data_IF_959925722467
#
_entry.id   IF_959925722467
#
_cell.length_a   1.000
_cell.length_b   1.000
_cell.length_c   1.000
_cell.angle_alpha   90.00
_cell.angle_beta   90.00
_cell.angle_gamma   90.00
#
_symmetry.space_group_name_H-M   'P 1'
#
loop_
_entity.id
_entity.type
_entity.pdbx_description
1 polymer ?
#
# COMPACT_ATOMS: atom_id res chain seq x y z
N UNK A 1 -17.64 -3.91 3.52
CA UNK A 1 -16.77 -5.35 2.90
C UNK A 1 -17.02 -6.45 3.40
N UNK A 2 -17.33 -6.64 4.57
CA UNK A 2 -17.37 -7.88 5.23
C UNK A 2 -19.24 -8.28 4.31
N UNK A 3 -18.90 -9.82 4.16
CA UNK A 3 -20.73 -10.62 3.72
C UNK A 3 -20.78 -11.82 4.57
N UNK A 4 -21.70 -12.20 3.91
CA UNK A 4 -21.91 -13.66 4.38
C UNK A 4 -20.45 -14.65 3.81
N UNK A 5 -19.75 -14.46 3.22
CA UNK A 5 -18.85 -15.37 3.17
C UNK A 5 -17.57 -14.70 3.36
N UNK A 6 -17.85 -13.72 4.16
CA UNK A 6 -16.39 -13.33 4.34
C UNK A 6 -15.43 -14.33 4.96
N UNK A 7 -14.24 -14.51 4.76
CA UNK A 7 -12.98 -15.20 6.24
C UNK A 7 -13.04 -14.53 6.94
N UNK A 8 -12.23 -14.94 8.16
CA UNK A 8 -10.94 -14.74 9.14
C UNK A 8 -9.92 -15.33 9.48
N UNK A 9 -8.58 -14.85 9.10
CA UNK A 9 -7.66 -16.23 9.62
C UNK A 9 -6.13 -14.99 10.54
N UNK A 10 -4.96 -16.29 10.98
CA UNK A 10 -4.58 -15.47 11.71
C UNK A 10 -3.40 -16.19 11.67
N UNK A 11 -2.13 -15.38 10.57
CA UNK A 11 -0.86 -16.39 10.82
C UNK A 11 -0.50 -15.83 12.07
N UNK A 12 0.01 -17.10 12.89
CA UNK A 12 0.99 -16.86 13.76
C UNK A 12 2.77 -16.56 13.79
N UNK A 13 3.16 -16.75 12.61
CA UNK A 13 4.39 -16.44 11.95
C UNK A 13 5.17 -15.04 11.98
N UNK A 14 3.73 -14.42 10.83
CA UNK A 14 4.00 -13.24 10.75
C UNK A 14 3.77 -11.92 11.88
N UNK A 15 2.86 -12.71 13.05
CA UNK A 15 1.85 -11.78 13.78
C UNK A 15 0.85 -11.15 12.65
N UNK A 16 0.04 -11.71 11.54
CA UNK A 16 -1.30 -10.63 10.91
C UNK A 16 -1.96 -11.54 11.26
N UNK A 17 -3.27 -10.66 11.02
CA UNK A 17 -4.62 -11.12 10.90
C UNK A 17 -5.24 -10.59 9.74
N UNK A 18 -6.03 -11.21 8.96
CA UNK A 18 -6.79 -11.36 7.43
C UNK A 18 -7.82 -11.37 7.35
N UNK A 19 -8.71 -10.74 6.99
CA UNK A 19 -10.07 -9.85 6.81
C UNK A 19 -10.67 -10.35 5.30
N UNK A 20 -10.45 -11.71 4.60
CA UNK A 20 -10.99 -11.50 3.24
C UNK A 20 -12.65 -11.34 2.96
N UNK A 21 -12.45 -10.48 2.19
CA UNK A 21 -13.94 -10.26 1.61
C UNK A 21 -15.21 -10.99 1.09
N UNK A 22 -14.91 -12.24 0.37
CA UNK A 22 -15.88 -12.98 -0.11
C UNK A 22 -14.88 -13.93 -0.77
N UNK A 23 -15.40 -15.49 -0.21
CA UNK A 23 -14.55 -16.64 -0.21
C UNK A 23 -15.62 -17.12 -1.32
N UNK A 24 -16.59 -17.11 -1.86
CA UNK A 24 -17.43 -17.75 -2.70
C UNK A 24 -16.89 -17.50 -4.52
N UNK A 25 -17.10 -17.98 -5.36
CA UNK A 25 -16.64 -18.33 -6.53
C UNK A 25 -17.17 -17.23 -8.15
N UNK A 26 -17.79 -16.14 -7.40
CA UNK A 26 -18.65 -15.68 -8.03
C UNK A 26 -18.53 -14.01 -8.68
N UNK A 27 -17.26 -13.29 -8.02
CA UNK A 27 -17.47 -11.66 -8.33
C UNK A 27 -15.73 -11.28 -8.11
N UNK A 28 -15.83 -10.37 -8.97
CA UNK A 28 -14.41 -9.55 -9.51
C UNK A 28 -13.84 -8.65 -8.10
N UNK A 29 -14.24 -9.40 -6.91
CA UNK A 29 -13.87 -9.03 -5.77
C UNK A 29 -13.61 -10.14 -4.71
N UNK A 30 -13.40 -11.64 -5.17
CA UNK A 30 -13.66 -12.22 -4.87
C UNK A 30 -12.21 -12.55 -3.89
N UNK A 31 -11.86 -12.74 -2.39
CA UNK A 31 -10.10 -12.92 -2.28
C UNK A 31 -9.72 -11.31 -1.91
N UNK A 32 -10.12 -10.35 -2.19
CA UNK A 32 -9.85 -8.88 -1.84
C UNK A 32 -9.65 -9.07 0.24
N UNK A 33 -8.59 -8.56 0.45
CA UNK A 33 -8.55 -8.56 1.74
C UNK A 33 -8.05 -7.40 2.51
N UNK A 34 -8.30 -7.33 3.83
CA UNK A 34 -8.09 -6.43 4.80
C UNK A 34 -6.88 -6.72 5.97
N UNK A 35 -5.46 -6.69 5.50
CA UNK A 35 -4.10 -6.71 6.51
C UNK A 35 -3.96 -6.42 7.52
N UNK A 36 -4.18 -6.96 8.75
CA UNK A 36 -3.66 -6.23 10.17
C UNK A 36 -2.64 -6.37 10.56
N UNK A 37 -0.90 -5.95 10.35
CA UNK A 37 -0.18 -6.43 10.99
C UNK A 37 -0.04 -5.68 12.53
N UNK A 38 0.26 -6.98 13.51
CA UNK A 38 0.14 -6.53 14.80
C UNK A 38 1.59 -6.09 15.66
N UNK A 39 2.47 -6.32 14.62
CA UNK A 39 3.80 -5.46 14.67
C UNK A 39 4.11 -3.96 14.99
N UNK A 40 3.56 -3.72 13.74
CA UNK A 40 3.47 -2.22 13.12
C UNK A 40 2.23 -1.84 13.35
N UNK A 41 1.35 -2.14 13.54
CA UNK A 41 -0.27 -1.63 14.37
C UNK A 41 -0.80 -1.32 12.84
N UNK A 42 -1.10 -1.45 11.82
CA UNK A 42 -0.80 -1.31 10.46
C UNK A 42 -1.90 -1.88 9.63
N UNK A 43 -2.79 -1.30 9.06
CA UNK A 43 -3.61 -1.63 7.82
C UNK A 43 -2.86 -1.92 6.49
N UNK A 44 -3.08 -3.27 5.65
CA UNK A 44 -3.04 -3.12 4.11
C UNK A 44 -4.35 -3.17 3.44
N UNK A 45 -4.70 -2.79 2.32
CA UNK A 45 -5.19 -3.74 1.26
C UNK A 45 -4.15 -4.32 0.26
N UNK A 46 -5.04 -5.31 -0.17
CA UNK A 46 -5.00 -6.31 -0.87
C UNK A 46 -5.94 -7.05 -1.86
N UNK A 47 -5.73 -6.56 -2.99
CA UNK A 47 -6.51 -7.09 -4.03
C UNK A 47 -6.27 -8.57 -4.51
N UNK A 48 -7.42 -9.38 -4.62
CA UNK A 48 -7.19 -10.70 -5.02
C UNK A 48 -5.74 -11.21 -4.08
N UNK A 49 -5.84 -11.31 -3.02
CA UNK A 49 -5.40 -12.03 -1.97
C UNK A 49 -5.06 -13.55 -2.32
N UNK A 50 -6.76 -13.65 -2.28
CA UNK A 50 -7.17 -14.82 -2.73
C UNK A 50 -7.59 -15.11 -4.39
N UNK A 51 -6.56 -15.80 -5.06
CA UNK A 51 -7.25 -15.81 -6.62
C UNK A 51 -8.82 -15.49 -6.67
N UNK A 52 -9.33 -14.46 -7.43
CA UNK A 52 -10.23 -14.23 -7.52
C UNK A 52 -10.55 -15.19 -8.97
N UNK A 53 -11.97 -15.93 -9.09
CA UNK A 53 -12.47 -17.40 -9.50
C UNK A 53 -11.80 -18.34 -9.38
N UNK A 54 -11.03 -18.58 -8.56
CA UNK A 54 -10.25 -19.76 -8.37
C UNK A 54 -11.15 -20.49 -8.00
N UNK A 55 -12.22 -20.87 -6.99
CA UNK A 55 -12.91 -21.62 -6.52
C UNK A 55 -13.73 -21.37 -5.26
N UNK A 56 -14.09 -22.23 -4.43
CA UNK A 56 -15.08 -21.69 -3.16
C UNK A 56 -13.82 -22.36 -2.37
N UNK A 57 -13.79 -21.02 -1.40
CA UNK A 57 -12.62 -21.43 -0.53
C UNK A 57 -12.88 -21.81 0.87
N UNK A 58 -12.73 -22.92 1.58
CA UNK A 58 -12.77 -23.18 3.29
C UNK A 58 -12.63 -22.22 4.30
N UNK A 59 -12.73 -22.03 5.10
CA UNK A 59 -12.26 -21.66 6.29
C UNK A 59 -10.94 -21.61 6.37
N UNK A 60 -10.14 -20.55 7.26
CA UNK A 60 -8.69 -20.95 7.47
C UNK A 60 -8.79 -22.26 8.81
N UNK A 61 -7.27 -22.76 8.55
CA UNK A 61 -6.70 -23.71 9.70
C UNK A 61 -5.48 -23.50 9.38
N UNK A 62 -4.97 -23.57 10.94
CA UNK A 62 -3.52 -23.86 11.22
C UNK A 62 -2.56 -25.13 10.94
N UNK A 63 -1.72 -25.55 10.73
CA UNK A 63 -1.38 -26.72 10.07
C UNK A 63 -0.48 -26.97 11.32
N UNK A 64 0.00 -28.15 10.90
CA UNK A 64 1.22 -28.70 12.07
C UNK A 64 2.00 -28.44 12.58
N UNK A 65 2.88 -27.68 11.09
CA UNK A 65 3.72 -26.51 11.64
C UNK A 65 3.23 -25.06 11.91
N UNK A 66 2.22 -24.78 12.25
CA UNK A 66 1.95 -23.73 12.64
C UNK A 66 1.39 -22.75 11.55
N UNK A 67 1.94 -22.76 10.32
CA UNK A 67 1.36 -22.30 9.00
C UNK A 67 0.22 -22.20 8.87
N UNK A 68 -0.72 -21.06 8.55
CA UNK A 68 -2.24 -20.79 7.97
C UNK A 68 -2.14 -21.51 6.43
N UNK A 69 -3.12 -22.39 6.54
CA UNK A 69 -3.61 -23.21 5.20
C UNK A 69 -5.34 -22.53 4.83
N UNK A 70 -5.60 -22.74 3.57
CA UNK A 70 -6.93 -22.58 3.26
C UNK A 70 -6.81 -23.33 1.71
N UNK A 71 -8.23 -24.57 2.36
CA UNK A 71 -9.13 -24.62 0.65
C UNK A 71 -9.34 -24.18 0.03
N UNK A 72 -9.45 -24.51 -1.31
CA UNK A 72 -9.73 -24.13 -2.93
C UNK A 72 -10.97 -24.80 -3.43
N UNK A 73 -11.89 -25.50 -3.57
CA UNK A 73 -12.39 -26.20 -4.85
C UNK A 73 -12.24 -25.98 -6.06
N UNK A 74 -11.42 -26.10 -6.82
CA UNK A 74 -11.69 -25.54 -7.98
C UNK A 74 -12.16 -26.97 -9.17
N UNK A 75 -13.34 -26.54 -9.30
CA UNK A 75 -14.17 -27.61 -10.07
C UNK A 75 -14.51 -29.18 -9.24
N UNK A 76 -14.43 -30.24 -9.72
CA UNK A 76 -13.65 -31.24 -9.39
C UNK A 76 -12.34 -31.58 -8.23
N UNK A 77 -11.66 -30.30 -8.25
CA UNK A 77 -10.55 -30.81 -7.31
C UNK A 77 -10.55 -29.73 -6.09
N UNK A 78 -10.14 -30.31 -4.98
CA UNK A 78 -9.41 -29.12 -3.75
C UNK A 78 -7.90 -29.06 -3.67
N UNK A 79 -7.43 -28.19 -3.94
CA UNK A 79 -6.18 -27.40 -3.70
C UNK A 79 -6.01 -27.02 -2.15
N UNK A 80 -5.15 -27.43 -1.47
CA UNK A 80 -4.87 -26.82 -0.04
C UNK A 80 -3.66 -25.66 -0.53
N UNK A 81 -3.80 -24.52 -0.14
CA UNK A 81 -2.83 -23.13 0.04
C UNK A 81 -2.32 -22.56 1.26
N UNK A 82 -0.85 -22.75 0.97
CA UNK A 82 -0.80 -21.66 2.53
C UNK A 82 -0.25 -20.48 2.00
N UNK A 83 -0.91 -19.10 3.02
CA UNK A 83 -0.30 -18.28 3.24
C UNK A 83 1.52 -17.90 3.60
N UNK A 84 2.19 -17.11 2.66
CA UNK A 84 3.31 -16.82 2.71
C UNK A 84 3.52 -15.15 2.75
N UNK A 85 4.29 -15.04 3.73
CA UNK A 85 4.98 -13.71 3.77
C UNK A 85 6.30 -13.10 3.07
N UNK A 86 7.04 -14.53 3.03
CA UNK A 86 7.89 -14.27 2.90
C UNK A 86 8.74 -14.24 1.26
N UNK A 87 7.88 -14.50 0.21
CA UNK A 87 8.51 -14.40 -1.31
C UNK A 87 7.82 -12.79 -1.63
N UNK A 88 8.63 -12.25 -2.38
CA UNK A 88 8.66 -11.27 -3.23
C UNK A 88 7.95 -11.55 -4.32
N UNK A 89 7.13 -11.38 -4.49
CA UNK A 89 5.94 -11.93 -6.36
C UNK A 89 6.35 -10.61 -7.17
N UNK A 90 6.72 -10.71 -8.73
CA UNK A 90 6.41 -9.93 -9.34
C UNK A 90 5.19 -9.11 -9.61
N UNK A 91 5.37 -7.77 -9.33
CA UNK A 91 3.88 -7.15 -9.33
C UNK A 91 3.77 -6.46 -10.89
N UNK A 92 2.43 -6.10 -11.35
CA UNK A 92 2.29 -5.24 -12.61
C UNK A 92 2.66 -3.59 -12.08
N UNK A 93 2.57 -2.93 -12.64
CA UNK A 93 2.83 -1.06 -12.85
C UNK A 93 1.74 -1.32 -11.95
N UNK A 94 1.16 0.13 -11.21
CA UNK A 94 0.54 0.80 -10.53
C UNK A 94 -0.42 -0.68 -9.46
N UNK A 95 0.39 -1.48 -9.48
CA UNK A 95 -0.55 -2.74 -8.14
C UNK A 95 -0.09 -2.48 -7.01
N UNK A 96 0.71 -1.95 -6.61
CA UNK A 96 1.15 -1.44 -5.07
C UNK A 96 1.39 -0.19 -5.11
N UNK A 97 0.53 0.26 -4.00
CA UNK A 97 0.61 1.74 -3.64
C UNK A 97 0.87 2.26 -2.32
N UNK A 98 1.90 2.36 -1.69
CA UNK A 98 1.90 3.13 -0.48
C UNK A 98 1.08 4.56 -0.28
N UNK A 99 0.05 4.46 0.92
CA UNK A 99 -0.76 6.10 0.77
C UNK A 99 0.07 5.99 2.19
N UNK A 100 0.43 7.37 2.53
CA UNK A 100 0.11 7.94 4.17
C UNK A 100 -1.14 7.97 4.67
N UNK A 101 -1.33 8.20 5.62
CA UNK A 101 -2.77 8.87 6.29
C UNK A 101 -2.74 10.31 5.72
N UNK A 102 -3.83 11.44 5.98
CA UNK A 102 -3.64 12.77 5.70
C UNK A 102 -2.79 13.29 7.13
N UNK A 103 -1.70 13.89 6.51
CA UNK A 103 -0.47 14.65 7.61
C UNK A 103 -1.50 16.22 8.00
N UNK A 104 -1.94 16.27 9.15
CA UNK A 104 -1.96 17.64 9.43
C UNK A 104 -1.13 18.54 9.90
N UNK A 105 0.33 17.99 10.33
CA UNK A 105 1.39 18.75 10.97
C UNK A 105 0.94 19.03 12.36
N UNK A 106 0.42 18.35 13.16
CA UNK A 106 -0.25 18.69 14.23
C UNK A 106 -0.46 20.40 14.52
N UNK A 107 -1.18 21.04 13.24
CA UNK A 107 -1.58 22.41 13.53
C UNK A 107 -2.81 22.79 12.16
N UNK A 108 -4.14 21.80 12.20
CA UNK A 108 -5.34 21.68 10.99
C UNK A 108 -5.32 22.86 10.68
N UNK A 109 -5.94 23.92 11.53
CA UNK A 109 -6.25 25.20 11.26
C UNK A 109 -5.15 26.17 9.93
N UNK A 110 -3.96 26.25 10.23
CA UNK A 110 -3.10 26.86 9.60
C UNK A 110 -2.49 26.16 8.18
N UNK A 111 -2.44 27.12 7.36
CA UNK A 111 -1.96 26.74 6.02
C UNK A 111 -0.44 26.37 6.31
N UNK A 112 0.14 25.17 5.55
CA UNK A 112 1.72 24.77 5.33
C UNK A 112 1.88 25.21 3.87
N UNK A 113 3.40 26.01 3.69
CA UNK A 113 3.54 25.85 2.24
C UNK A 113 4.76 24.89 2.27
N UNK A 114 4.70 23.88 1.29
CA UNK A 114 4.91 22.41 0.83
C UNK A 114 6.34 22.85 -0.22
N UNK A 115 7.47 22.55 -0.24
CA UNK A 115 8.79 22.75 -0.65
C UNK A 115 8.98 21.29 -0.96
N UNK A 116 9.13 20.33 -0.77
CA UNK A 116 9.92 18.87 -0.72
C UNK A 116 9.19 17.53 -0.54
N UNK A 117 9.11 16.53 -1.15
CA UNK A 117 8.96 15.31 -0.01
C UNK A 117 9.74 14.25 -0.35
N UNK A 118 11.12 14.05 0.62
CA UNK A 118 12.05 13.34 -0.20
C UNK A 118 11.52 11.89 0.71
N UNK A 119 12.03 11.02 -0.27
CA UNK A 119 11.83 9.66 0.18
C UNK A 119 13.45 9.27 0.08
N UNK A 120 13.62 8.11 1.11
CA UNK A 120 15.12 7.26 0.98
C UNK A 120 14.26 5.91 0.11
N UNK A 121 15.12 4.87 -0.19
CA UNK A 121 14.25 4.17 -1.10
C UNK A 121 15.25 2.68 -1.71
N UNK A 122 14.61 1.82 -1.88
CA UNK A 122 15.23 0.83 -2.91
C UNK A 122 14.18 0.23 -3.61
N UNK A 123 15.02 0.24 -5.20
CA UNK A 123 14.12 -0.22 -6.33
C UNK A 123 14.85 -1.19 -7.20
N UNK A 124 14.30 -2.36 -7.48
CA UNK A 124 15.06 -2.95 -8.92
C UNK A 124 14.80 -2.35 -10.10
N UNK A 125 13.93 -2.12 -10.29
CA UNK A 125 13.61 -0.96 -11.62
C UNK A 125 13.13 0.50 -11.43
N UNK A 126 14.03 1.36 -12.11
CA UNK A 126 13.26 2.79 -12.49
C UNK A 126 12.19 3.00 -12.67
N UNK A 127 11.09 3.69 -12.06
CA UNK A 127 10.08 4.34 -11.66
C UNK A 127 9.76 5.83 -11.73
N UNK A 128 9.65 5.71 -13.23
CA UNK A 128 9.14 7.48 -13.38
C UNK A 128 8.25 7.95 -12.46
N UNK A 129 8.40 9.32 -12.57
CA UNK A 129 7.86 10.22 -11.53
C UNK A 129 6.56 9.01 -10.29
N UNK A 130 7.01 8.59 -8.93
CA UNK A 130 6.55 7.74 -8.27
C UNK A 130 6.00 8.37 -7.12
N UNK A 131 6.38 9.41 -7.11
CA UNK A 131 5.79 10.10 -5.75
C UNK A 131 4.70 11.17 -6.13
N UNK A 132 3.29 11.01 -5.18
CA UNK A 132 2.19 11.76 -5.56
C UNK A 132 1.68 12.63 -4.34
N UNK A 133 1.41 13.75 -4.50
CA UNK A 133 0.43 14.30 -3.28
C UNK A 133 -0.94 14.69 -3.01
N UNK A 134 -1.77 13.74 -2.37
CA UNK A 134 -3.06 14.79 -2.50
C UNK A 134 -3.44 15.87 -1.00
N UNK A 135 -4.38 17.25 -0.98
CA UNK A 135 -4.12 18.03 -0.01
C UNK A 135 -5.41 18.13 0.37
N UNK A 136 -5.99 18.60 1.58
CA UNK A 136 -6.98 18.65 2.53
C UNK A 136 -7.97 17.32 2.23
N UNK A 137 -7.35 16.18 2.08
CA UNK A 137 -7.78 15.04 1.90
C UNK A 137 -8.88 14.94 0.84
N UNK A 138 -8.31 15.25 -0.18
CA UNK A 138 -9.21 15.45 -1.48
C UNK A 138 -9.55 14.18 -2.41
N UNK A 139 -8.14 13.39 -2.33
CA UNK A 139 -8.43 12.03 -2.52
C UNK A 139 -7.83 12.14 -4.52
N UNK A 140 -7.85 13.34 -4.67
CA UNK A 140 -7.16 13.85 -6.16
C UNK A 140 -5.17 13.73 -5.68
N UNK A 141 -4.81 13.21 -6.55
CA UNK A 141 -3.01 12.89 -6.15
C UNK A 141 -2.80 13.91 -6.89
N UNK A 142 -1.40 15.19 -7.12
CA UNK A 142 -0.71 15.61 -8.12
C UNK A 142 0.83 14.76 -7.48
N UNK A 143 1.39 14.51 -9.11
CA UNK A 143 2.26 14.28 -8.78
C UNK A 143 3.80 15.36 -9.07
N UNK A 144 4.83 14.84 -8.31
CA UNK A 144 5.88 15.37 -7.82
C UNK A 144 7.15 15.17 -8.82
N UNK A 145 8.21 16.27 -9.14
CA UNK A 145 9.82 15.60 -10.12
C UNK A 145 9.86 14.34 -9.75
N UNK A 146 10.72 14.20 -10.51
CA UNK A 146 12.14 13.19 -10.26
C UNK A 146 11.68 11.25 -10.10
N UNK A 147 12.70 10.65 -10.55
CA UNK A 147 12.13 9.58 -10.72
C UNK A 147 12.81 8.50 -9.39
N UNK A 148 12.40 7.65 -9.20
CA UNK A 148 13.31 6.51 -8.20
C UNK A 148 14.86 5.54 -9.75
N UNK A 149 15.58 5.50 -9.45
CA UNK A 149 16.39 4.85 -10.46
C UNK A 149 16.41 3.48 -9.68
N UNK A 150 16.91 2.01 -10.30
CA UNK A 150 17.31 1.33 -9.92
C UNK A 150 18.37 1.33 -9.08
N UNK A 151 18.48 0.77 -7.86
CA UNK A 151 19.60 0.74 -7.12
C UNK A 151 20.73 -0.16 -6.64
N UNK A 152 19.93 -1.41 -7.35
CA UNK A 152 20.81 -2.47 -7.18
C UNK A 152 21.17 -2.78 -5.86
N UNK A 153 20.03 -2.81 -5.08
CA UNK A 153 20.18 -3.47 -3.63
C UNK A 153 20.41 -2.34 -2.56
N UNK A 154 20.96 -0.91 -3.06
CA UNK A 154 21.24 -0.21 -2.27
C UNK A 154 20.23 0.72 -1.46
N UNK A 155 20.27 1.87 -0.48
CA UNK A 155 19.49 2.69 -0.85
C UNK A 155 20.44 3.95 -1.36
N UNK A 156 18.83 4.72 -1.73
CA UNK A 156 19.48 5.80 -2.47
C UNK A 156 18.29 6.78 -1.93
N UNK A 157 18.60 8.35 -2.28
CA UNK A 157 17.74 9.14 -1.84
C UNK A 157 16.84 10.04 -3.40
N UNK A 158 15.80 10.07 -2.83
CA UNK A 158 15.12 11.12 -4.29
C UNK A 158 14.60 12.04 -3.41
N UNK A 159 14.69 13.46 -3.35
CA UNK A 159 14.03 14.74 -2.92
C UNK A 159 12.85 15.01 -4.43
N UNK A 160 11.94 14.55 -4.06
CA UNK A 160 10.96 15.07 -4.85
C UNK A 160 10.37 16.80 -4.95
N UNK A 161 10.31 17.23 -5.82
CA UNK A 161 9.39 18.40 -5.61
C UNK A 161 8.59 19.18 -6.65
N UNK A 162 7.42 20.31 -6.25
CA UNK A 162 6.20 20.10 -6.97
C UNK A 162 6.43 21.09 -8.16
N UNK A 163 5.89 21.24 -9.13
CA UNK A 163 5.90 21.79 -10.39
C UNK A 163 5.43 23.69 -9.84
N UNK A 164 4.98 23.26 -9.08
CA UNK A 164 4.80 25.13 -8.41
C UNK A 164 4.67 24.79 -6.99
N UNK A 165 4.88 25.62 -6.37
CA UNK A 165 5.35 25.52 -4.61
C UNK A 165 3.56 25.34 -4.61
N UNK A 166 3.27 25.21 -3.64
CA UNK A 166 1.40 24.84 -3.05
C UNK A 166 1.52 25.13 -1.68
N UNK A 167 0.21 25.55 -1.46
CA UNK A 167 -0.57 25.95 0.20
C UNK A 167 -1.33 24.51 0.69
N UNK A 168 -1.59 23.74 1.81
CA UNK A 168 -2.45 23.11 2.16
C UNK A 168 -2.48 23.23 3.78
N UNK A 169 -3.57 22.37 4.18
CA UNK A 169 -3.87 22.29 5.51
C UNK A 169 -3.26 20.95 5.90
N UNK A 170 -3.56 19.59 5.55
CA UNK A 170 -2.90 18.70 5.19
C UNK A 170 -2.20 18.05 4.04
N UNK A 171 -1.56 17.14 3.89
CA UNK A 171 -1.01 16.44 2.73
C UNK A 171 -1.06 14.58 2.48
N UNK A 172 -1.36 14.13 2.11
CA UNK A 172 -1.43 12.69 2.29
C UNK A 172 -0.14 12.39 1.04
N UNK A 173 0.48 11.58 1.05
CA UNK A 173 1.44 10.86 0.27
C UNK A 173 1.31 9.53 -0.22
N UNK A 174 1.52 9.59 -1.70
CA UNK A 174 1.40 8.24 -2.51
C UNK A 174 2.60 8.16 -3.07
N UNK A 175 2.84 7.01 -2.97
CA UNK A 175 4.33 6.15 -4.05
C UNK A 175 3.67 5.35 -4.73
N UNK A 176 4.00 5.12 -6.15
CA UNK A 176 3.59 3.96 -6.47
C UNK A 176 5.11 3.14 -7.53
N UNK A 177 4.61 2.16 -8.05
CA UNK A 177 5.27 1.31 -8.80
C UNK A 177 4.79 1.71 -10.43
N UNK A 178 5.72 2.85 -11.41
CA UNK A 178 4.94 3.17 -12.02
C UNK A 178 5.62 1.91 -13.40
N UNK A 179 6.50 1.13 -12.85
CA UNK A 179 7.25 0.14 -14.27
C UNK A 179 6.81 -0.77 -13.34
N UNK A 180 6.52 -2.09 -14.20
CA UNK A 180 6.68 -3.25 -13.44
C UNK A 180 8.02 -3.92 -13.56
N UNK A 181 8.16 -4.40 -11.85
CA UNK A 181 9.13 -5.20 -11.50
C UNK A 181 8.78 -6.89 -12.26
N UNK A 182 9.73 -6.97 -13.28
CA UNK A 182 9.99 -8.48 -14.01
C UNK A 182 10.97 -9.19 -13.58
N UNK A 183 11.36 -9.35 -12.09
CA UNK A 183 12.08 -9.95 -11.74
C UNK A 183 12.11 -10.40 -10.51
N UNK A 184 11.47 -11.20 -9.96
CA UNK A 184 11.21 -11.71 -8.76
C UNK A 184 12.61 -11.61 -7.40
N UNK A 185 13.11 -10.42 -7.74
CA UNK A 185 14.70 -10.15 -6.93
C UNK A 185 14.15 -9.80 -5.69
N UNK A 186 14.90 -9.72 -4.70
CA UNK A 186 15.27 -9.23 -3.02
C UNK A 186 14.54 -8.11 -2.60
N UNK A 187 14.52 -6.77 -3.82
CA UNK A 187 14.40 -6.20 -3.01
C UNK A 187 12.94 -5.01 -3.49
N UNK A 188 12.37 -5.95 -4.63
CA UNK A 188 11.11 -5.02 -4.89
C UNK A 188 11.38 -3.52 -5.10
N UNK A 189 9.96 -2.76 -4.56
CA UNK A 189 10.16 -1.50 -4.43
C UNK A 189 10.06 -1.09 -2.72
N UNK A 190 10.80 -1.05 -2.08
CA UNK A 190 11.17 -0.61 -0.58
C UNK A 190 11.18 1.03 -0.25
N UNK A 191 10.63 1.02 0.63
CA UNK A 191 10.88 3.07 1.38
C UNK A 191 11.10 2.75 2.13
N UNK A 192 12.60 2.94 2.81
CA UNK A 192 13.05 3.02 4.47
C UNK A 192 12.04 4.63 4.94
N UNK A 193 12.53 5.24 4.75
CA UNK A 193 12.00 6.87 5.34
C UNK A 193 11.23 7.82 4.23
N UNK A 194 10.46 8.62 4.62
CA UNK A 194 9.82 9.33 3.56
C UNK A 194 10.15 10.90 5.01
N UNK A 195 10.41 11.74 4.06
CA UNK A 195 10.87 13.63 5.19
C UNK A 195 9.88 14.62 3.83
N UNK A 196 9.25 15.18 5.23
CA UNK A 196 8.25 16.38 4.26
C UNK A 196 9.26 17.56 4.88
N UNK A 197 9.38 18.49 4.00
CA UNK A 197 9.92 20.25 3.81
C UNK A 197 8.93 21.19 3.79
N UNK A 198 8.46 21.71 4.72
CA UNK A 198 7.14 22.39 4.60
C UNK A 198 7.60 23.91 5.57
N UNK A 199 6.77 24.98 5.63
CA UNK A 199 6.60 26.06 6.60
C UNK A 199 5.08 26.24 6.89
N UNK A 200 4.90 26.41 8.36
CA UNK A 200 3.76 27.18 8.85
C UNK A 200 3.20 28.65 8.14
N UNK A 201 2.27 29.03 7.67
CA UNK A 201 1.67 30.27 7.46
C UNK A 201 0.89 30.76 8.34
N UNK A 202 1.81 31.35 9.60
CA UNK A 202 1.15 31.94 11.05
C UNK A 202 0.02 33.02 10.38
N UNK A 203 -0.17 33.82 9.63
CA UNK A 203 -1.19 35.09 8.89
C UNK A 203 -1.76 34.22 7.90
N UNK A 204 -1.96 32.87 7.50
CA UNK A 204 -2.88 32.87 6.82
C UNK A 204 -3.84 31.90 7.16
N UNK A 205 -4.87 32.31 7.23
CA UNK A 205 -6.34 31.76 8.13
C UNK A 205 -6.71 30.91 7.00
N UNK A 206 -7.41 29.94 7.28
CA UNK A 206 -8.04 29.26 5.80
C UNK A 206 -9.25 30.24 5.74
N UNK A 207 -10.04 29.96 4.30
CA UNK A 207 -10.81 31.10 4.35
C UNK A 207 -12.47 30.20 4.56
N UNK A 208 -12.92 30.66 5.59
CA UNK A 208 -14.28 30.13 6.26
C UNK A 208 -15.21 30.47 4.41
N UNK A 209 -15.91 29.15 4.27
CA UNK A 209 -17.07 28.75 3.27
C UNK A 209 -17.70 29.48 4.04
N UNK A 210 -18.06 31.00 3.47
CA UNK A 210 -19.53 31.51 3.79
C UNK A 210 -20.54 30.75 2.73
#
# INVERSE_FOLDING_TARGET
FITSSSLVGYDGHSNMAMVIRRSDSSASNQGDAYIYDFKTFSWSFHTDLLTASAGEYTNFITDYNGDLVVGVQNSSNIEIKKFSYETVAAVSADAVKIRTKDIDFGTPNLLKKIYSVTVTYKSDAAQTTPVSVSVNNSGSFTTLTGDFVDTTGRDKVLRAVPSSIFTCQSLMIEIKNNTNSTVADDSGLEINDITIEYRLLRNANVPTSS
#
